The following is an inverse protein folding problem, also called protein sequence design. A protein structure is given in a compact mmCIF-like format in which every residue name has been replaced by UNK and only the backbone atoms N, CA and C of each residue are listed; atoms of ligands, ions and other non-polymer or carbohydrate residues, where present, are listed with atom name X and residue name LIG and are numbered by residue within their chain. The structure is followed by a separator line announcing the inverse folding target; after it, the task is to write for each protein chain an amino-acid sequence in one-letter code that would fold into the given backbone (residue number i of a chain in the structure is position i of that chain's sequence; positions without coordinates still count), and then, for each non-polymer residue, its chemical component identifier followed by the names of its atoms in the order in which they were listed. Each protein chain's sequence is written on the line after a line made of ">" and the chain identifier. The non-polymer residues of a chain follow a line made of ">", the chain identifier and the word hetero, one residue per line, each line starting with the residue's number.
data_IF_807505117414
#
_entry.id   IF_807505117414
#
_cell.length_a   1.000
_cell.length_b   1.000
_cell.length_c   1.000
_cell.angle_alpha   90.00
_cell.angle_beta   90.00
_cell.angle_gamma   90.00
#
_symmetry.space_group_name_H-M   'P 1'
#
loop_
_entity.id
_entity.type
_entity.pdbx_description
1 polymer ?
#
# COMPACT_ATOMS: atom_id res chain seq x y z
N UNK A 1 -5.26 -0.40 -7.10
CA UNK A 1 -3.95 -0.01 -6.05
C UNK A 1 -3.03 0.80 -6.30
N UNK A 2 -2.89 1.96 -5.38
CA UNK A 2 -1.59 2.49 -5.78
C UNK A 2 -0.51 1.95 -5.77
N UNK A 3 0.55 2.33 -6.29
CA UNK A 3 1.83 1.27 -6.95
C UNK A 3 2.66 2.82 -6.62
N UNK A 4 3.82 2.42 -5.00
CA UNK A 4 4.42 4.01 -4.96
C UNK A 4 6.34 3.25 -5.09
N UNK A 5 6.70 3.19 -5.66
CA UNK A 5 8.70 2.67 -5.09
C UNK A 5 9.17 3.69 -4.06
N UNK A 6 9.51 3.35 -3.68
CA UNK A 6 11.02 3.75 -2.75
C UNK A 6 12.61 3.19 -3.17
N UNK A 7 13.33 4.25 -3.58
CA UNK A 7 14.55 3.74 -3.77
C UNK A 7 15.44 4.14 -3.59
N UNK A 8 17.00 3.69 -3.33
CA UNK A 8 18.34 4.81 -2.78
C UNK A 8 19.18 4.75 -4.36
N UNK A 9 19.65 5.62 -4.36
CA UNK A 9 20.54 6.28 -5.56
C UNK A 9 22.20 5.78 -5.33
N UNK A 10 22.53 5.93 -5.74
CA UNK A 10 24.82 5.54 -5.72
C UNK A 10 25.30 6.98 -4.78
N UNK A 11 24.14 7.79 -4.55
CA UNK A 11 24.63 8.91 -3.28
C UNK A 11 24.09 8.62 -2.25
N UNK A 12 23.07 7.64 -1.95
CA UNK A 12 22.44 7.32 -1.00
C UNK A 12 21.22 8.25 -0.69
N UNK A 13 20.94 9.22 -1.39
CA UNK A 13 19.66 9.69 -1.49
C UNK A 13 18.47 8.93 -1.55
N UNK A 14 17.51 8.87 -0.88
CA UNK A 14 16.03 8.45 -0.91
C UNK A 14 15.17 9.06 -1.92
N UNK A 15 14.42 8.08 -2.80
CA UNK A 15 13.58 8.59 -4.13
C UNK A 15 12.41 8.01 -3.57
N UNK A 16 11.48 8.69 -3.51
CA UNK A 16 9.64 8.21 -3.60
C UNK A 16 9.07 8.51 -5.14
N UNK A 17 8.50 7.83 -5.64
CA UNK A 17 8.27 7.73 -6.76
C UNK A 17 6.79 7.25 -6.83
N UNK A 18 5.90 7.76 -7.04
CA UNK A 18 4.31 7.11 -7.70
C UNK A 18 4.28 6.44 -9.45
N UNK A 19 4.23 5.26 -9.37
CA UNK A 19 4.60 5.00 -10.72
C UNK A 19 3.00 4.47 -11.24
N UNK A 20 1.68 4.25 -10.53
CA UNK A 20 0.44 4.53 -10.96
C UNK A 20 -0.51 3.54 -10.41
N UNK A 21 -1.66 3.16 -10.94
CA UNK A 21 -2.55 3.11 -10.09
C UNK A 21 -2.99 1.46 -11.14
N UNK A 22 -3.14 0.96 -10.26
CA UNK A 22 -3.17 -1.11 -10.66
C UNK A 22 -4.51 -1.65 -10.22
N UNK A 23 -4.79 -2.53 -11.23
CA UNK A 23 -6.12 -3.50 -10.77
C UNK A 23 -5.22 -4.78 -9.67
N UNK A 24 -6.13 -5.29 -8.70
CA UNK A 24 -5.76 -6.35 -7.75
C UNK A 24 -5.27 -7.80 -8.64
N UNK A 25 -5.74 -8.05 -9.46
CA UNK A 25 -5.94 -9.59 -10.11
C UNK A 25 -4.43 -10.29 -10.51
N UNK A 26 -3.69 -9.53 -11.29
CA UNK A 26 -2.35 -9.87 -10.83
C UNK A 26 -1.28 -8.94 -10.58
N UNK A 27 -1.23 -8.91 -9.03
CA UNK A 27 -0.51 -7.72 -8.58
C UNK A 27 0.77 -8.38 -8.70
N UNK A 28 1.11 -9.45 -8.50
CA UNK A 28 3.19 -9.75 -8.44
C UNK A 28 3.94 -9.61 -9.95
N UNK A 29 2.42 -9.93 -10.64
CA UNK A 29 3.33 -9.35 -12.07
C UNK A 29 3.46 -8.14 -12.11
N UNK A 30 2.68 -7.47 -12.05
CA UNK A 30 2.35 -5.93 -12.25
C UNK A 30 4.01 -5.22 -11.67
N UNK A 31 3.93 -5.78 -10.30
CA UNK A 31 5.62 -5.63 -9.38
C UNK A 31 6.81 -6.04 -10.56
N UNK A 32 6.21 -6.86 -11.48
CA UNK A 32 7.95 -7.47 -11.68
C UNK A 32 7.89 -7.14 -13.03
N UNK A 33 6.40 -6.68 -13.45
CA UNK A 33 6.87 -5.40 -14.63
C UNK A 33 7.41 -4.31 -14.57
N UNK A 34 6.71 -3.71 -13.66
CA UNK A 34 7.42 -2.62 -12.86
C UNK A 34 8.81 -2.07 -12.59
N UNK A 35 8.99 -2.87 -12.39
CA UNK A 35 10.49 -3.12 -11.85
C UNK A 35 11.68 -3.67 -12.82
N UNK A 36 11.35 -4.48 -13.62
CA UNK A 36 11.99 -4.46 -15.03
C UNK A 36 12.30 -3.71 -16.22
N UNK A 37 10.55 -3.32 -16.36
CA UNK A 37 10.95 -1.46 -16.86
C UNK A 37 11.72 -0.54 -15.93
N UNK A 38 12.40 -0.22 -14.76
CA UNK A 38 13.03 0.41 -14.22
C UNK A 38 14.41 0.06 -13.87
N UNK A 39 14.56 -0.78 -14.96
CA UNK A 39 16.00 -1.86 -14.22
C UNK A 39 16.79 -2.28 -13.17
N UNK A 40 15.05 -2.56 -12.59
CA UNK A 40 15.27 -2.87 -10.74
C UNK A 40 15.00 -4.54 -10.68
N UNK A 41 16.08 -5.06 -9.81
CA UNK A 41 16.54 -6.32 -9.50
C UNK A 41 15.42 -6.69 -8.02
N UNK A 42 14.82 -7.33 -8.25
CA UNK A 42 14.02 -8.07 -7.17
C UNK A 42 14.52 -8.27 -5.87
N UNK A 43 15.83 -8.90 -6.12
CA UNK A 43 17.01 -9.18 -5.08
C UNK A 43 17.54 -8.09 -4.08
N UNK A 44 17.40 -6.62 -5.26
CA UNK A 44 18.19 -5.58 -4.45
C UNK A 44 16.52 -4.71 -3.25
N UNK A 45 15.56 -5.52 -3.62
CA UNK A 45 14.08 -5.49 -2.39
C UNK A 45 14.82 -5.46 -1.08
N UNK A 46 14.19 -4.51 -0.13
CA UNK A 46 14.76 -5.02 1.39
C UNK A 46 13.61 -4.31 2.13
N UNK A 47 12.51 -3.69 1.44
CA UNK A 47 11.18 -3.80 2.23
C UNK A 47 9.79 -3.55 1.18
N UNK A 48 8.85 -4.22 1.61
CA UNK A 48 7.34 -4.04 1.04
C UNK A 48 6.57 -3.57 2.38
N UNK A 49 5.81 -2.81 1.78
CA UNK A 49 4.64 -1.91 2.87
C UNK A 49 3.01 -2.06 2.38
N UNK A 50 2.29 -2.55 2.65
CA UNK A 50 0.81 -2.90 2.49
C UNK A 50 -0.03 -2.32 3.17
N UNK A 51 -1.55 -2.16 3.22
CA UNK A 51 -2.55 -2.89 4.01
C UNK A 51 -2.80 -4.03 4.57
N UNK A 52 -3.58 -3.73 5.52
CA UNK A 52 -3.92 -5.38 6.17
C UNK A 52 -4.80 -6.19 4.95
N UNK A 53 -5.28 -6.12 3.69
CA UNK A 53 -6.01 -6.81 3.13
C UNK A 53 -5.12 -8.07 3.31
N UNK A 54 -6.16 -9.37 2.88
CA UNK A 54 -5.59 -11.06 2.94
C UNK A 54 -4.74 -11.01 1.62
N UNK A 55 -5.15 -10.17 0.28
CA UNK A 55 -4.53 -10.42 -0.82
C UNK A 55 -3.16 -9.62 -0.64
N UNK A 56 -2.97 -8.88 0.04
CA UNK A 56 -1.46 -8.19 0.28
C UNK A 56 -0.65 -8.82 1.53
N UNK A 57 -1.19 -8.99 2.22
CA UNK A 57 -0.48 -9.76 3.70
C UNK A 57 -0.80 -11.23 4.00
N UNK A 58 -1.52 -11.68 3.31
CA UNK A 58 -2.01 -13.10 3.84
C UNK A 58 -0.68 -14.43 3.31
N UNK A 59 -0.47 -14.69 4.56
CA UNK A 59 0.57 -15.70 4.77
C UNK A 59 0.63 -17.23 3.98
N UNK A 60 -0.46 -17.65 2.92
CA UNK A 60 -0.28 -17.84 2.21
C UNK A 60 -0.04 -17.88 0.54
N UNK A 61 -0.71 -17.07 0.68
CA UNK A 61 -0.98 -16.43 -1.39
C UNK A 61 -0.77 -14.98 -1.18
N UNK A 62 -0.92 -14.51 -0.06
CA UNK A 62 -0.82 -12.52 -0.32
C UNK A 62 0.84 -12.30 -0.97
N UNK A 63 1.06 -11.36 -1.85
CA UNK A 63 1.66 -10.37 -2.02
C UNK A 63 2.98 -9.99 -1.60
N UNK A 64 3.01 -10.11 -0.58
CA UNK A 64 3.98 -10.36 0.87
C UNK A 64 5.05 -11.51 0.61
N UNK A 65 3.67 -12.22 0.75
CA UNK A 65 4.18 -13.58 0.64
C UNK A 65 5.10 -14.18 0.11
N UNK A 66 4.37 -14.06 -1.70
CA UNK A 66 5.12 -13.72 -2.97
C UNK A 66 6.23 -13.28 -3.24
N UNK A 67 6.46 -11.94 -2.41
CA UNK A 67 7.91 -11.22 -2.59
C UNK A 67 8.78 -11.98 -1.90
N UNK A 68 8.67 -12.06 -0.89
CA UNK A 68 9.82 -12.65 0.70
C UNK A 68 10.07 -14.37 -0.05
N UNK A 69 9.08 -15.21 -0.83
CA UNK A 69 9.55 -16.15 -1.57
C UNK A 69 10.50 -15.86 -3.04
N UNK A 70 10.64 -14.87 -3.44
CA UNK A 70 11.66 -14.52 -4.50
C UNK A 70 12.54 -13.90 -3.39
N UNK A 71 12.36 -13.05 -2.57
CA UNK A 71 13.51 -12.41 -1.97
C UNK A 71 13.28 -12.24 -0.20
N UNK A 72 14.06 -12.92 0.05
CA UNK A 72 13.82 -13.27 1.59
C UNK A 72 14.22 -11.88 2.48
N UNK A 73 14.78 -10.73 1.95
CA UNK A 73 15.20 -9.71 2.73
C UNK A 73 13.95 -8.87 2.76
N UNK A 74 13.14 -8.95 1.87
CA UNK A 74 12.46 -8.12 1.49
C UNK A 74 11.28 -8.29 2.74
N UNK A 75 11.41 -7.36 3.44
CA UNK A 75 10.77 -7.69 5.10
C UNK A 75 9.48 -6.74 4.99
N UNK A 76 8.43 -7.18 5.37
CA UNK A 76 6.53 -6.80 5.37
C UNK A 76 6.68 -5.88 6.64
N UNK A 77 6.12 -5.14 6.28
CA UNK A 77 5.95 -3.93 7.24
C UNK A 77 4.29 -3.54 6.81
N UNK A 78 3.34 -3.30 8.65
CA UNK A 78 2.14 -2.77 7.81
C UNK A 78 1.97 -1.57 7.38
N UNK A 79 1.19 -1.34 6.46
CA UNK A 79 1.40 0.81 6.37
C UNK A 79 0.63 1.06 7.88
N UNK A 80 1.72 1.87 7.78
CA UNK A 80 1.26 2.77 9.50
C UNK A 80 0.10 3.93 8.97
N UNK A 81 0.17 4.57 8.05
CA UNK A 81 -0.91 5.14 7.82
C UNK A 81 -2.46 4.80 7.60
N UNK A 82 -2.16 3.46 6.97
CA UNK A 82 -3.63 2.26 7.09
C UNK A 82 -3.58 2.36 8.72
N UNK A 83 -3.18 1.92 9.73
CA UNK A 83 -3.02 1.32 11.13
C UNK A 83 -3.65 2.72 11.82
N UNK A 84 -3.17 3.93 11.18
CA UNK A 84 -3.31 5.56 11.99
C UNK A 84 -4.81 5.36 11.69
N UNK A 85 -5.12 5.43 10.30
CA UNK A 85 -6.71 5.91 9.93
C UNK A 85 -7.31 4.84 10.39
N UNK A 86 -7.51 3.23 10.95
CA UNK A 86 -8.20 2.70 11.68
C UNK A 86 -8.15 2.94 13.14
N UNK A 87 -6.92 3.48 13.73
CA UNK A 87 -6.96 3.90 14.98
C UNK A 87 -7.86 5.12 15.49
N UNK A 88 -7.62 6.04 14.19
CA UNK A 88 -9.04 7.52 14.20
C UNK A 88 -10.27 7.03 14.46
N UNK A 89 -10.77 6.14 13.24
CA UNK A 89 -11.63 5.52 12.90
C UNK A 89 -12.25 4.79 14.41
N UNK A 90 -11.93 4.03 14.87
CA UNK A 90 -11.93 3.23 15.97
C UNK A 90 -12.26 4.49 17.04
N UNK A 91 -11.51 5.41 17.60
CA UNK A 91 -11.76 6.43 18.39
C UNK A 91 -12.61 7.43 18.35
N UNK A 92 -13.53 7.40 17.02
CA UNK A 92 -14.44 8.56 16.86
C UNK A 92 -15.45 7.65 16.58
N UNK A 93 -15.39 6.42 16.30
CA UNK A 93 -16.99 5.29 16.22
C UNK A 93 -18.43 5.41 16.68
N UNK A 94 -17.49 6.10 18.40
CA UNK A 94 -18.72 6.21 19.72
C UNK A 94 -19.24 7.45 19.61
N UNK A 95 -18.38 8.65 18.81
CA UNK A 95 -19.04 9.93 19.05
C UNK A 95 -19.96 10.33 18.13
N UNK A 96 -21.25 10.24 18.30
CA UNK A 96 -22.30 10.43 17.05
C UNK A 96 -22.07 11.91 16.80
N UNK A 97 -21.32 12.82 16.71
CA UNK A 97 -21.76 14.32 15.84
C UNK A 97 -20.59 14.13 15.27
N UNK A 98 -19.76 13.33 15.45
CA UNK A 98 -18.34 13.30 14.29
C UNK A 98 -19.15 11.86 13.53
N UNK A 99 -19.59 11.13 13.67
CA UNK A 99 -20.53 10.46 12.25
C UNK A 99 -21.31 11.41 12.00
N UNK A 100 -22.82 12.01 12.41
CA UNK A 100 -23.46 12.90 11.79
C UNK A 100 -22.85 13.78 10.51
N UNK A 101 -21.56 14.29 11.29
CA UNK A 101 -21.12 15.37 10.56
C UNK A 101 -20.23 14.90 9.61
N UNK A 102 -19.67 13.98 9.46
CA UNK A 102 -18.97 13.07 8.30
C UNK A 102 -20.13 12.17 6.92
N UNK A 103 -20.97 11.99 7.83
CA UNK A 103 -22.06 11.15 6.75
C UNK A 103 -22.53 12.43 6.08
N UNK A 104 -22.98 13.86 6.79
CA UNK A 104 -23.60 14.38 6.39
C UNK A 104 -22.91 14.91 5.22
N UNK A 105 -21.28 15.60 5.12
CA UNK A 105 -20.62 15.50 4.31
C UNK A 105 -20.37 14.59 2.81
N UNK A 106 -20.60 13.82 3.16
CA UNK A 106 -20.14 12.36 2.10
C UNK A 106 -21.58 12.35 1.43
N UNK A 107 -22.74 12.49 1.91
CA UNK A 107 -23.92 13.10 1.37
C UNK A 107 -24.04 14.29 0.15
N UNK A 108 -23.50 15.57 0.58
CA UNK A 108 -23.10 16.52 0.10
C UNK A 108 -22.12 16.48 -1.19
N UNK A 109 -21.42 15.90 -0.85
CA UNK A 109 -20.26 15.57 -1.81
C UNK A 109 -20.47 14.28 -2.78
N UNK A 110 -21.24 13.64 -2.73
CA UNK A 110 -22.12 12.45 -3.76
C UNK A 110 -23.09 13.16 -4.56
N UNK A 111 -23.35 14.71 -4.22
CA UNK A 111 -24.56 15.18 -4.91
C UNK A 111 -24.17 16.12 -6.09
N UNK A 112 -22.45 16.61 -5.55
CA UNK A 112 -22.29 17.43 -6.52
C UNK A 112 -21.21 16.68 -7.71
N UNK A 113 -22.08 17.26 -8.84
CA UNK A 113 -22.00 16.51 -10.28
C UNK A 113 -20.26 16.34 -10.40
#
# INVERSE_FOLDING_TARGET
>A
MVFCLRHVDDNLAVHEEFIGLYSLESLIFTIKDVLLRMNLKIENCRGQCYDGASSMSGQVSGVAKKVMDLEHRALYTHCYGHALKLAVQDSIKNIKLIQDTLNTTYEIIKKIP
#
